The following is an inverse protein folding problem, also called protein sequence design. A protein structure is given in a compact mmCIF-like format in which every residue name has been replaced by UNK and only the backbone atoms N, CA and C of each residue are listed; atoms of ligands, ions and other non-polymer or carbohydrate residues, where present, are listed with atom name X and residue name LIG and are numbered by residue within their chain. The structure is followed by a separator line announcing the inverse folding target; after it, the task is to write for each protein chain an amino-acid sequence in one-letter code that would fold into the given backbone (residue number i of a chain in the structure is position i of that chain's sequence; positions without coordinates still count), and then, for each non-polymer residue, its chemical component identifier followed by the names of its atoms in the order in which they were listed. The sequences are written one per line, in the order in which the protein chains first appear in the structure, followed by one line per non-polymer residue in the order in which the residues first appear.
data_IF_628257493708
#
_entry.id   IF_628257493708
#
_cell.length_a   1.000
_cell.length_b   1.000
_cell.length_c   1.000
_cell.angle_alpha   90.00
_cell.angle_beta   90.00
_cell.angle_gamma   90.00
#
_symmetry.space_group_name_H-M   'P 1'
#
loop_
_entity.id
_entity.type
_entity.pdbx_description
1 polymer ?
#
# COMPACT_ATOMS: atom_id res chain seq x y z
N UNK A 1 17.57 7.45 -1.34
CA UNK A 1 16.24 7.52 -0.44
C UNK A 1 15.91 6.08 -1.23
N UNK A 2 15.16 5.18 -0.23
CA UNK A 2 14.37 4.17 -0.36
C UNK A 2 13.84 4.06 -1.29
N UNK A 3 13.48 3.83 -3.14
CA UNK A 3 12.53 3.59 -3.80
C UNK A 3 11.84 2.76 -3.67
N UNK A 4 10.82 2.37 -2.61
CA UNK A 4 10.00 0.96 -2.49
C UNK A 4 9.23 0.86 -3.27
N UNK A 5 8.56 -0.35 -3.79
CA UNK A 5 7.90 -0.63 -4.75
C UNK A 5 6.30 -0.69 -4.03
N UNK A 6 6.69 -1.14 -2.40
CA UNK A 6 5.27 -0.86 -1.65
C UNK A 6 5.36 -0.18 -0.62
N UNK A 7 4.98 0.70 0.27
CA UNK A 7 5.09 1.09 1.51
C UNK A 7 3.42 1.15 1.65
N UNK A 8 3.28 0.29 3.19
CA UNK A 8 2.07 -0.37 3.80
C UNK A 8 2.38 0.65 5.16
N UNK A 9 1.16 1.25 5.47
CA UNK A 9 1.08 1.95 6.44
C UNK A 9 0.07 1.38 7.76
N UNK A 10 -0.08 0.56 8.76
CA UNK A 10 -0.60 -0.16 9.30
C UNK A 10 -1.61 1.06 10.55
N UNK A 11 -3.04 0.28 10.11
CA UNK A 11 -4.32 1.29 10.68
C UNK A 11 -3.93 0.34 12.38
N UNK A 12 -4.67 0.90 13.06
CA UNK A 12 -5.29 0.11 14.72
C UNK A 12 -6.54 -0.85 14.42
N UNK A 13 -7.08 -0.73 13.42
CA UNK A 13 -8.27 -1.37 12.66
C UNK A 13 -8.72 -2.98 13.67
N UNK A 14 -7.52 -3.72 13.34
CA UNK A 14 -6.86 -5.01 13.39
C UNK A 14 -5.70 -5.08 13.51
N UNK A 15 -5.35 -5.64 14.87
CA UNK A 15 -4.00 -6.32 15.24
C UNK A 15 -3.69 -7.44 14.50
N UNK A 16 -2.21 -7.20 14.15
CA UNK A 16 -1.32 -8.37 13.88
C UNK A 16 -1.09 -9.53 14.55
N UNK A 17 -1.32 -10.67 15.24
CA UNK A 17 -1.28 -11.52 15.96
C UNK A 17 -1.54 -11.20 17.04
N UNK A 18 -2.48 -10.32 17.43
CA UNK A 18 -2.51 -9.83 18.45
C UNK A 18 -1.73 -8.49 19.08
N UNK A 19 -0.88 -8.10 18.61
CA UNK A 19 0.29 -7.21 18.32
C UNK A 19 -0.98 -5.48 17.93
N UNK A 20 -0.07 -4.75 18.55
CA UNK A 20 -0.56 -3.12 18.31
C UNK A 20 0.73 -2.64 16.70
N UNK A 21 -0.26 -2.15 16.05
CA UNK A 21 0.44 -2.30 14.88
C UNK A 21 0.26 -0.52 14.10
N UNK A 22 -0.66 0.32 15.09
CA UNK A 22 -1.23 1.66 14.80
C UNK A 22 0.44 2.03 14.55
N UNK A 23 0.19 2.74 13.29
CA UNK A 23 1.50 3.29 12.65
C UNK A 23 1.92 2.90 11.75
N UNK A 24 2.41 1.99 12.14
CA UNK A 24 4.08 0.74 11.95
C UNK A 24 3.76 1.20 10.44
N UNK A 25 4.70 1.72 9.64
CA UNK A 25 5.19 1.69 8.29
C UNK A 25 5.85 0.69 8.18
N UNK A 26 5.99 -0.14 6.94
CA UNK A 26 6.62 -0.90 5.87
C UNK A 26 6.89 -0.68 4.73
N UNK A 27 8.19 -1.21 3.98
CA UNK A 27 9.25 -0.70 2.87
C UNK A 27 9.16 -1.67 2.49
N UNK A 28 8.59 -2.13 1.06
CA UNK A 28 8.46 -3.29 0.57
C UNK A 28 9.10 -3.76 -0.51
N UNK A 29 10.21 -4.68 -1.10
CA UNK A 29 10.49 -4.44 -2.67
C UNK A 29 11.22 -3.35 -2.78
N UNK A 30 11.88 -3.25 -3.89
CA UNK A 30 12.85 -1.83 -4.45
C UNK A 30 12.52 -1.84 -6.15
N UNK A 31 11.66 -1.03 -5.82
CA UNK A 31 11.19 -0.30 -7.64
C UNK A 31 12.07 -0.10 -8.54
N UNK A 32 13.45 0.10 -7.98
CA UNK A 32 14.58 -0.52 -9.18
C UNK A 32 15.56 -0.84 -8.75
N UNK A 33 15.35 -1.90 -9.21
CA UNK A 33 16.24 -3.19 -8.29
C UNK A 33 17.54 -3.30 -9.32
N UNK A 34 18.80 -3.18 -9.57
CA UNK A 34 20.00 -3.32 -9.74
C UNK A 34 20.10 -4.22 -11.43
N UNK A 35 19.73 -5.63 -10.91
CA UNK A 35 19.81 -6.37 -12.22
C UNK A 35 18.56 -7.26 -13.25
N UNK A 36 18.60 -6.91 -13.86
CA UNK A 36 17.76 -7.89 -14.85
C UNK A 36 16.65 -8.77 -14.18
N UNK A 37 17.11 -9.96 -14.04
CA UNK A 37 16.76 -10.57 -13.51
C UNK A 37 15.37 -10.15 -12.05
N UNK A 38 16.33 -9.63 -11.20
CA UNK A 38 15.46 -8.69 -10.20
C UNK A 38 14.18 -8.33 -10.77
N UNK A 39 14.74 -7.29 -12.12
CA UNK A 39 13.39 -6.61 -12.44
C UNK A 39 12.53 -7.48 -13.13
N UNK A 40 12.87 -8.32 -13.73
CA UNK A 40 11.55 -9.44 -13.97
C UNK A 40 10.70 -9.71 -12.69
N UNK A 41 11.03 -9.84 -11.90
CA UNK A 41 10.44 -11.00 -10.60
C UNK A 41 9.99 -9.55 -10.17
N UNK A 42 10.09 -8.42 -9.93
CA UNK A 42 9.77 -7.54 -9.12
C UNK A 42 8.62 -7.30 -9.65
N UNK A 43 7.26 -7.10 -8.82
CA UNK A 43 5.63 -6.81 -9.12
C UNK A 43 5.75 -6.67 -7.66
N UNK A 44 4.31 -5.52 -7.60
CA UNK A 44 3.34 -5.93 -6.32
C UNK A 44 3.11 -7.02 -5.88
N UNK A 45 2.63 -7.91 -6.49
CA UNK A 45 2.01 -8.72 -5.73
C UNK A 45 3.07 -9.72 -5.51
N UNK A 46 3.80 -9.91 -5.82
CA UNK A 46 5.11 -11.06 -5.76
C UNK A 46 6.08 -10.75 -4.14
N UNK A 47 6.13 -9.12 -4.28
CA UNK A 47 6.78 -8.74 -3.23
C UNK A 47 6.29 -8.50 -1.98
N UNK A 48 4.89 -8.29 -2.37
CA UNK A 48 4.14 -8.29 -1.13
C UNK A 48 3.46 -9.67 -0.25
N UNK A 49 3.49 -11.04 -1.36
CA UNK A 49 3.21 -11.66 -0.77
C UNK A 49 4.77 -12.68 -0.28
N UNK A 50 5.70 -12.02 -0.42
CA UNK A 50 6.87 -12.43 0.12
C UNK A 50 6.95 -12.24 1.28
N UNK A 51 6.86 -11.13 1.35
CA UNK A 51 7.19 -9.77 2.52
C UNK A 51 5.67 -10.72 3.80
N UNK A 52 5.31 -11.00 3.26
CA UNK A 52 4.39 -11.40 4.56
C UNK A 52 4.29 -12.64 5.01
N UNK A 53 4.64 -13.92 3.83
CA UNK A 53 5.34 -15.36 4.08
C UNK A 53 6.49 -14.99 4.50
N UNK A 54 7.57 -14.34 4.91
CA UNK A 54 8.95 -14.53 5.61
C UNK A 54 8.61 -13.41 6.92
N UNK A 55 8.19 -12.62 6.79
CA UNK A 55 8.09 -11.60 7.99
C UNK A 55 7.10 -11.89 9.04
N UNK A 56 7.50 -12.21 10.60
CA UNK A 56 7.07 -11.91 11.45
C UNK A 56 6.66 -10.44 11.92
N UNK A 57 4.91 -10.26 12.45
CA UNK A 57 4.26 -11.02 12.87
C UNK A 57 3.21 -11.78 11.38
N UNK A 58 3.30 -10.81 10.56
CA UNK A 58 3.00 -12.20 9.69
C UNK A 58 2.98 -12.93 9.13
N UNK A 59 4.15 -13.96 8.95
CA UNK A 59 3.90 -14.91 8.75
C UNK A 59 3.23 -16.27 9.36
N UNK A 60 3.37 -15.61 10.90
CA UNK A 60 2.32 -16.39 12.11
C UNK A 60 0.67 -16.11 11.88
N UNK A 61 0.46 -14.89 11.48
CA UNK A 61 -0.91 -14.07 11.23
C UNK A 61 -1.70 -15.34 9.97
N UNK A 62 -2.75 -15.30 10.78
CA UNK A 62 -4.13 -16.11 9.89
C UNK A 62 -4.58 -15.52 8.98
N UNK A 63 -4.82 -14.31 8.83
CA UNK A 63 -5.48 -13.13 7.93
C UNK A 63 -4.41 -12.91 7.13
N UNK A 64 -2.88 -12.73 7.29
CA UNK A 64 -1.82 -12.51 5.92
C UNK A 64 -1.90 -14.02 5.37
N UNK A 65 -1.52 -14.80 5.74
CA UNK A 65 -1.64 -16.26 5.16
C UNK A 65 -2.72 -16.38 3.92
N UNK A 66 -3.95 -16.16 4.73
CA UNK A 66 -4.94 -16.06 3.67
C UNK A 66 -4.44 -15.19 2.77
N UNK A 67 -4.29 -13.84 2.57
CA UNK A 67 -4.18 -13.22 1.88
C UNK A 67 -3.17 -13.24 0.83
N UNK A 68 -2.13 -14.04 1.73
CA UNK A 68 -1.08 -14.51 0.24
C UNK A 68 -1.77 -15.41 -0.57
N UNK A 69 -2.90 -16.30 -0.48
CA UNK A 69 -3.44 -17.20 -1.51
C UNK A 69 -4.17 -16.59 -2.45
N UNK A 70 -4.54 -14.72 -2.45
CA UNK A 70 -4.76 -14.06 -3.43
C UNK A 70 -3.97 -13.66 -4.57
N UNK A 71 -4.25 -14.22 -6.04
CA UNK A 71 -3.50 -14.33 -7.08
C UNK A 71 -4.00 -12.43 -7.90
N UNK A 72 -4.15 -12.08 -7.12
CA UNK A 72 -4.50 -10.70 -7.51
C UNK A 72 -4.12 -9.05 -6.82
N UNK A 73 -2.98 -8.21 -6.96
CA UNK A 73 -3.25 -7.19 -6.12
C UNK A 73 -3.72 -5.97 -5.69
N UNK A 74 -5.08 -6.24 -6.61
CA UNK A 74 -5.95 -5.23 -6.43
C UNK A 74 -6.72 -5.50 -5.19
N UNK A 75 -7.08 -7.27 -4.81
CA UNK A 75 -7.72 -8.00 -4.00
C UNK A 75 -6.96 -7.50 -2.47
N UNK A 76 -5.62 -7.84 -2.93
CA UNK A 76 -4.76 -7.67 -1.30
C UNK A 76 -5.01 -6.47 -1.25
N UNK A 77 -4.92 -5.32 -1.72
CA UNK A 77 -5.21 -3.92 -1.69
C UNK A 77 -6.49 -3.48 -1.17
N UNK A 78 -7.02 -4.16 -1.51
CA UNK A 78 -8.52 -4.05 -0.97
C UNK A 78 -8.83 -4.79 0.50
N UNK A 79 -8.33 -5.71 0.43
CA UNK A 79 -8.56 -6.34 1.97
C UNK A 79 -7.75 -5.96 2.89
N UNK A 80 -6.26 -5.29 3.03
CA UNK A 80 -5.38 -4.89 3.24
C UNK A 80 -6.37 -3.44 3.83
N UNK A 81 -6.73 -2.90 2.85
CA UNK A 81 -7.33 -1.32 2.85
C UNK A 81 -8.96 -1.28 3.74
N UNK A 82 -9.40 -2.31 3.70
CA UNK A 82 -10.73 -2.73 4.72
C UNK A 82 -10.37 -3.35 6.06
N UNK A 83 -8.96 -3.58 6.55
CA UNK A 83 -8.09 -3.71 7.44
C UNK A 83 -7.36 -2.74 7.91
N UNK A 84 -8.03 -1.38 7.76
CA UNK A 84 -7.65 -0.14 8.34
C UNK A 84 -6.24 0.42 7.82
N UNK A 85 -5.46 -0.57 6.58
CA UNK A 85 -4.01 -0.06 6.72
C UNK A 85 -4.30 1.02 4.85
N UNK A 86 -3.27 1.77 5.11
CA UNK A 86 -2.72 2.52 3.97
C UNK A 86 -1.37 1.94 3.09
N UNK A 87 -1.98 1.58 1.71
CA UNK A 87 -1.36 0.95 0.89
C UNK A 87 -0.90 1.72 -0.24
N UNK A 88 0.70 2.56 -0.81
CA UNK A 88 0.71 3.13 -1.81
C UNK A 88 1.91 2.35 -2.37
N UNK A 89 1.12 1.94 -3.92
CA UNK A 89 1.93 1.46 -4.86
C UNK A 89 2.48 2.09 -5.68
N UNK A 90 3.84 1.81 -6.17
CA UNK A 90 4.76 2.68 -6.83
C UNK A 90 4.76 2.48 -8.54
N UNK A 91 4.33 3.00 -9.07
CA UNK A 91 3.78 2.36 -10.72
C UNK A 91 5.08 3.28 -11.47
N UNK A 92 5.28 4.26 -10.56
CA UNK A 92 6.34 4.98 -11.89
C UNK A 92 7.33 4.32 -12.81
N UNK A 93 7.89 4.73 -13.77
CA UNK A 93 8.41 4.32 -14.96
C UNK A 93 9.73 3.82 -14.29
N UNK A 94 10.48 2.55 -14.50
CA UNK A 94 11.82 1.88 -14.27
C UNK A 94 12.98 3.23 -14.38
N UNK A 95 13.65 3.85 -13.63
CA UNK A 95 14.45 5.32 -13.58
C UNK A 95 13.81 6.34 -13.60
N UNK A 96 12.34 6.17 -13.72
CA UNK A 96 12.05 7.94 -13.20
C UNK A 96 12.65 8.27 -12.01
N UNK A 97 12.38 9.71 -11.64
CA UNK A 97 12.83 10.67 -10.68
C UNK A 97 11.36 10.98 -10.19
N UNK A 98 10.14 11.18 -11.00
CA UNK A 98 9.35 10.96 -10.64
C UNK A 98 8.37 9.57 -9.69
N UNK A 99 7.27 9.49 -8.55
CA UNK A 99 7.35 8.47 -8.22
C UNK A 99 5.93 8.43 -8.12
N UNK A 100 5.22 8.64 -9.21
CA UNK A 100 3.79 8.15 -9.36
C UNK A 100 2.93 7.01 -8.07
N UNK A 101 2.25 7.26 -7.96
CA UNK A 101 1.89 6.24 -6.95
C UNK A 101 -0.01 5.87 -6.83
N UNK A 102 -0.12 4.64 -7.33
CA UNK A 102 -1.79 4.15 -6.98
C UNK A 102 -1.79 4.13 -5.21
N UNK A 103 -2.69 4.68 -4.37
CA UNK A 103 -2.91 4.26 -3.12
C UNK A 103 -4.22 4.45 -2.66
N UNK A 104 -4.15 2.98 -2.05
CA UNK A 104 -5.49 2.99 -1.23
C UNK A 104 -6.00 3.10 -0.01
N UNK A 105 -6.94 3.73 0.17
CA UNK A 105 -7.13 4.59 1.33
C UNK A 105 -8.03 4.06 2.06
N UNK A 106 -8.24 3.84 3.45
CA UNK A 106 -9.10 3.28 4.12
C UNK A 106 -10.31 4.22 4.53
N UNK A 107 -11.38 4.13 5.17
CA UNK A 107 -12.39 5.15 5.46
C UNK A 107 -11.89 5.91 6.64
N UNK A 108 -11.20 5.42 7.70
CA UNK A 108 -10.88 6.01 8.40
C UNK A 108 -9.24 5.68 8.95
N UNK A 109 -8.73 7.03 9.08
CA UNK A 109 -7.01 6.98 9.57
C UNK A 109 -6.79 7.52 10.79
N UNK A 110 -5.89 6.71 11.19
CA UNK A 110 -5.03 7.36 12.68
C UNK A 110 -4.53 8.19 12.96
N UNK A 111 -4.33 9.20 13.40
CA UNK A 111 -3.26 10.39 13.84
C UNK A 111 -1.88 9.83 12.83
N UNK A 112 -1.30 8.49 13.12
CA UNK A 112 0.12 8.01 13.32
C UNK A 112 0.09 7.90 11.66
N UNK A 113 -1.01 7.46 10.93
CA UNK A 113 -0.89 7.09 9.67
C UNK A 113 -1.13 8.35 8.48
N UNK A 114 -1.80 9.33 9.44
CA UNK A 114 -2.33 10.86 8.53
C UNK A 114 -0.57 11.29 8.61
N UNK A 115 0.52 11.66 10.06
CA UNK A 115 1.76 11.53 9.89
C UNK A 115 2.40 11.35 8.92
N UNK A 116 2.09 9.88 8.76
CA UNK A 116 2.89 8.77 7.98
C UNK A 116 3.18 9.88 6.72
N UNK A 117 1.53 9.70 6.42
CA UNK A 117 1.13 10.05 4.66
C UNK A 117 1.44 11.26 4.09
N UNK A 118 1.45 12.19 5.37
CA UNK A 118 1.84 13.90 5.22
C UNK A 118 3.82 14.16 4.91
N UNK A 119 4.20 13.49 5.81
CA UNK A 119 5.64 13.37 5.50
C UNK A 119 6.08 12.39 4.08
N UNK A 120 5.37 11.64 3.59
CA UNK A 120 5.48 10.94 1.98
C UNK A 120 5.30 11.78 1.13
N UNK A 121 3.75 12.76 1.27
CA UNK A 121 3.31 13.74 0.36
C UNK A 121 4.56 15.11 0.42
N UNK A 122 5.04 15.46 1.42
CA UNK A 122 5.97 16.61 1.54
C UNK A 122 7.29 15.98 0.63
N UNK A 123 7.99 14.67 0.71
CA UNK A 123 9.06 14.37 0.30
C UNK A 123 9.14 13.66 -1.17
N UNK A 124 7.83 13.61 -1.45
CA UNK A 124 7.28 13.12 -2.89
C UNK A 124 6.62 14.59 -3.46
N UNK A 125 6.67 15.50 -3.46
CA UNK A 125 5.75 16.68 -3.93
C UNK A 125 5.78 17.04 -5.33
N UNK A 126 6.46 16.32 -5.54
CA UNK A 126 6.34 16.75 -7.46
C UNK A 126 5.57 15.63 -8.23
N UNK A 127 5.21 14.05 -7.45
CA UNK A 127 4.73 13.19 -7.72
C UNK A 127 2.95 13.34 -8.17
N UNK A 128 2.45 12.46 -8.74
CA UNK A 128 0.86 11.98 -9.17
C UNK A 128 0.78 11.35 -8.06
N UNK A 129 -0.95 11.18 -7.96
CA UNK A 129 -1.33 10.01 -6.55
C UNK A 129 -2.44 9.61 -7.43
N UNK A 130 -2.85 8.20 -7.68
CA UNK A 130 -4.34 8.08 -7.93
C UNK A 130 -4.33 7.19 -6.38
N UNK A 131 -6.04 7.91 -5.92
CA UNK A 131 -6.57 7.53 -4.87
C UNK A 131 -7.97 7.00 -4.96
N UNK A 132 -7.60 5.91 -4.66
CA UNK A 132 -8.80 4.72 -4.04
C UNK A 132 -9.35 5.01 -2.81
N UNK A 133 -10.66 5.21 -2.81
CA UNK A 133 -11.13 5.68 -1.03
C UNK A 133 -12.79 4.98 -1.38
N UNK A 134 -13.04 5.00 -0.48
CA UNK A 134 -14.96 4.62 -0.04
C UNK A 134 -14.70 3.23 -0.95
N UNK A 135 -13.76 1.99 -0.60
CA UNK A 135 -13.72 0.89 -0.98
C UNK A 135 -14.66 -0.34 -0.50
N UNK A 136 -15.31 -0.66 -1.30
CA UNK A 136 -16.45 -1.66 -0.63
C UNK A 136 -16.30 -3.05 -1.81
N UNK A 137 -17.08 -4.10 -1.30
CA UNK A 137 -17.53 -5.00 -1.89
C UNK A 137 -18.78 -4.79 -2.66
N UNK A 138 -19.29 -4.99 -4.33
CA UNK A 138 -20.28 -5.32 -4.92
C UNK A 138 -20.57 -6.88 -4.55
N UNK A 139 -21.84 -6.87 -4.92
CA UNK A 139 -22.88 -8.75 -5.35
C UNK A 139 -22.08 -9.09 -5.65
N UNK A 140 -21.37 -9.23 -6.30
CA UNK A 140 -20.56 -10.28 -7.08
C UNK A 140 -19.16 -10.36 -6.05
N UNK A 141 -18.81 -9.72 -4.72
CA UNK A 141 -17.69 -9.76 -4.34
C UNK A 141 -16.46 -9.39 -5.16
N UNK A 142 -16.55 -8.38 -5.99
CA UNK A 142 -15.71 -7.09 -6.93
C UNK A 142 -15.29 -6.17 -6.28
N UNK A 143 -14.38 -6.02 -5.84
CA UNK A 143 -13.76 -4.14 -5.06
C UNK A 143 -14.16 -2.97 -5.67
N UNK A 144 -15.13 -2.51 -5.58
CA UNK A 144 -15.45 -0.74 -5.71
C UNK A 144 -15.29 -0.03 -5.06
N UNK A 145 -15.27 1.19 -5.62
CA UNK A 145 -15.16 2.60 -4.58
C UNK A 145 -14.23 3.76 -5.87
N UNK A 146 -14.41 5.04 -4.91
CA UNK A 146 -14.57 5.99 -5.72
C UNK A 146 -13.06 6.18 -5.95
N UNK A 147 -12.40 6.91 -7.12
CA UNK A 147 -11.11 7.03 -7.68
C UNK A 147 -11.34 8.57 -7.98
N UNK A 148 -9.86 8.74 -7.57
CA UNK A 148 -9.48 10.32 -8.31
C UNK A 148 -8.22 10.43 -8.34
N UNK A 149 -7.45 10.67 -9.61
CA UNK A 149 -6.43 10.03 -10.67
C UNK A 149 -6.11 11.25 -10.82
N UNK A 150 -4.62 11.44 -10.56
CA UNK A 150 -3.47 12.17 -10.65
C UNK A 150 -3.17 13.83 -9.87
N UNK A 151 -3.73 13.41 -8.80
CA UNK A 151 -4.18 14.52 -7.72
C UNK A 151 -2.74 14.56 -7.52
N UNK A 152 -2.84 15.80 -6.97
CA UNK A 152 -1.30 16.45 -6.42
C UNK A 152 -0.60 16.31 -4.97
N UNK A 153 0.36 16.25 -4.19
CA UNK A 153 -0.22 16.64 -2.88
C UNK A 153 -0.94 17.39 -1.87
N UNK A 154 -0.92 18.40 -2.41
CA UNK A 154 -2.10 19.46 -1.53
C UNK A 154 -3.39 18.58 -1.57
N UNK A 155 -3.87 18.74 -2.62
CA UNK A 155 -5.30 18.02 -3.17
C UNK A 155 -5.35 16.86 -1.91
N UNK A 156 -4.38 15.93 -2.28
CA UNK A 156 -4.41 14.42 -1.45
C UNK A 156 -4.29 14.74 0.08
N UNK A 157 -3.66 16.25 0.50
CA UNK A 157 -3.57 16.57 1.77
C UNK A 157 -4.66 16.90 2.65
N UNK A 158 -5.81 17.87 1.62
CA UNK A 158 -6.70 18.18 1.68
C UNK A 158 -7.81 17.10 1.62
N UNK A 159 -7.79 15.59 1.58
CA UNK A 159 -8.85 14.73 1.53
C UNK A 159 -8.08 13.51 2.77
N UNK A 160 -7.12 13.94 3.66
CA UNK A 160 -6.73 13.44 4.93
C UNK A 160 -7.26 14.03 5.63
#
# INVERSE_FOLDING_TARGET
MNNNLIMLIMGSKYPVSGNNTRGLRFNIGDANPATFLERMMNNHLFSIIDFFSNNEPFRSDLAYRKLCKLHSIGFLAYYLSDMGNVLFLNIARYGSKMRDYVVYLPHQLDKEQKLHIKSILQEDSSSKYTVLYNLKLDENSIPIGDTKPDITSDEFLSMI
#
